data_IF_085764274790
#
_entry.id   IF_085764274790
#
_cell.length_a   1.000
_cell.length_b   1.000
_cell.length_c   1.000
_cell.angle_alpha   90.00
_cell.angle_beta   90.00
_cell.angle_gamma   90.00
#
_symmetry.space_group_name_H-M   'P 1'
#
loop_
_entity.id
_entity.type
_entity.pdbx_description
1 polymer ?
#
# COMPACT_ATOMS: atom_id res chain seq x y z
N UNK A 1 16.97 -8.72 4.16
CA UNK A 1 17.56 -8.89 5.09
C UNK A 1 17.67 -7.90 6.08
N UNK A 2 16.05 -7.40 7.23
CA UNK A 2 15.80 -6.25 7.42
C UNK A 2 16.46 -5.62 8.54
N UNK A 3 17.24 -4.84 9.35
CA UNK A 3 17.74 -4.71 10.07
C UNK A 3 16.94 -4.64 11.18
N UNK A 4 17.48 -5.59 12.60
CA UNK A 4 16.53 -5.17 13.70
C UNK A 4 16.85 -3.98 14.07
N UNK A 5 15.57 -3.06 14.70
CA UNK A 5 15.19 -1.74 15.25
C UNK A 5 16.03 -2.37 16.93
N UNK A 6 16.36 -1.13 17.44
CA UNK A 6 16.59 -1.43 18.83
C UNK A 6 15.79 -0.43 19.16
N UNK A 7 14.85 -0.38 20.45
CA UNK A 7 13.99 0.21 21.26
C UNK A 7 14.83 1.18 22.15
N UNK A 8 14.36 2.82 21.69
CA UNK A 8 15.11 3.59 22.38
C UNK A 8 15.12 3.91 23.40
N UNK A 9 14.08 3.13 24.46
CA UNK A 9 14.28 3.30 26.25
C UNK A 9 15.54 1.92 26.37
N UNK A 10 15.67 0.96 26.35
CA UNK A 10 16.09 0.01 26.91
C UNK A 10 16.95 -0.94 25.86
N UNK A 11 17.07 -0.37 24.64
CA UNK A 11 18.10 -0.51 23.83
C UNK A 11 17.72 -2.29 23.05
N UNK A 12 17.02 -2.89 23.55
CA UNK A 12 16.74 -4.62 23.21
C UNK A 12 16.00 -4.23 21.71
N UNK A 13 16.29 -5.17 21.10
CA UNK A 13 16.33 -5.72 19.70
C UNK A 13 14.69 -6.29 19.55
N UNK A 14 13.87 -5.19 18.73
CA UNK A 14 12.45 -5.36 18.47
C UNK A 14 12.35 -5.97 17.02
N UNK A 15 11.49 -6.62 17.02
CA UNK A 15 11.04 -7.44 15.56
C UNK A 15 10.69 -6.28 14.58
N UNK A 16 11.22 -6.68 13.59
CA UNK A 16 10.97 -5.47 12.26
C UNK A 16 9.23 -5.17 12.11
N UNK A 17 8.27 -6.10 12.39
CA UNK A 17 7.10 -6.10 12.72
C UNK A 17 6.06 -5.47 13.73
N UNK A 18 7.03 -5.84 14.84
CA UNK A 18 6.72 -5.56 16.50
C UNK A 18 6.65 -4.04 16.64
N UNK A 19 5.22 -3.36 16.50
CA UNK A 19 5.11 -2.02 17.28
C UNK A 19 5.16 -1.79 19.00
N UNK A 20 5.73 -2.81 19.59
CA UNK A 20 5.88 -2.98 20.83
C UNK A 20 7.15 -3.56 21.37
N UNK A 21 7.68 -3.19 21.99
CA UNK A 21 9.34 -3.82 22.60
C UNK A 21 8.29 -4.86 23.79
N UNK A 22 9.00 -5.60 23.78
CA UNK A 22 8.43 -7.09 24.29
C UNK A 22 9.42 -6.58 26.15
N UNK A 23 10.16 -6.22 25.83
CA UNK A 23 11.29 -5.90 27.35
C UNK A 23 10.86 -4.59 28.27
N UNK A 24 10.31 -3.38 27.37
CA UNK A 24 9.87 -2.36 28.29
C UNK A 24 8.25 -2.11 28.48
N UNK A 25 7.74 -2.83 27.27
CA UNK A 25 6.26 -2.39 26.76
C UNK A 25 5.81 -1.12 26.51
N UNK A 26 6.87 -0.58 25.55
CA UNK A 26 7.13 1.13 24.93
C UNK A 26 6.53 0.55 23.24
N UNK A 27 5.54 1.28 23.15
CA UNK A 27 5.15 1.62 21.66
C UNK A 27 6.29 2.69 20.64
N UNK A 28 6.62 1.73 20.12
CA UNK A 28 7.10 2.03 19.18
C UNK A 28 6.75 1.46 17.42
N UNK A 29 6.08 3.06 16.97
CA UNK A 29 5.40 2.41 15.70
C UNK A 29 5.81 2.47 14.44
N UNK A 30 5.80 1.38 14.01
CA UNK A 30 6.12 1.26 12.60
C UNK A 30 5.75 2.09 11.65
N UNK A 31 6.68 3.56 11.47
CA UNK A 31 6.20 4.53 10.29
C UNK A 31 6.50 3.48 8.71
N UNK A 32 5.12 3.63 8.85
CA UNK A 32 4.96 3.41 7.08
C UNK A 32 5.40 4.66 5.95
N UNK A 33 6.54 4.26 5.26
CA UNK A 33 6.36 5.02 4.51
C UNK A 33 5.29 5.64 3.68
N UNK A 34 5.74 7.02 3.28
CA UNK A 34 3.79 8.07 3.15
C UNK A 34 3.49 7.23 1.57
N UNK A 35 4.95 6.63 0.94
CA UNK A 35 4.56 6.38 -0.74
C UNK A 35 3.78 5.36 -0.94
N UNK A 36 3.98 4.42 0.08
CA UNK A 36 3.00 2.64 -0.10
C UNK A 36 1.94 3.29 -0.65
N UNK A 37 0.87 4.70 -0.31
CA UNK A 37 -0.23 4.59 -0.65
C UNK A 37 0.10 5.23 -1.93
N UNK A 38 0.17 6.17 -1.99
CA UNK A 38 0.16 6.42 -3.66
C UNK A 38 1.05 5.40 -5.21
N UNK A 39 1.95 4.46 -4.27
CA UNK A 39 2.70 3.50 -5.34
C UNK A 39 1.65 2.39 -5.66
N UNK A 40 1.00 1.98 -4.48
CA UNK A 40 -0.35 1.09 -4.70
C UNK A 40 -1.29 0.96 -5.58
N UNK A 41 -1.41 2.70 -5.72
CA UNK A 41 -2.76 3.38 -6.56
C UNK A 41 -2.24 3.56 -7.89
N UNK A 42 -1.08 3.66 -8.20
CA UNK A 42 -0.29 3.73 -9.25
C UNK A 42 -0.02 2.46 -10.17
N UNK A 43 0.16 1.78 -9.23
CA UNK A 43 0.42 -0.25 -9.65
C UNK A 43 -1.28 -0.87 -10.16
N UNK A 44 -2.04 -0.33 -9.38
CA UNK A 44 -3.42 -0.43 -9.68
C UNK A 44 -4.19 0.41 -10.59
N UNK A 45 -3.49 1.95 -10.77
CA UNK A 45 -4.46 2.78 -12.54
C UNK A 45 -3.49 1.79 -13.21
N UNK A 46 -2.29 1.34 -13.40
CA UNK A 46 -1.79 0.91 -14.38
C UNK A 46 -2.07 -1.07 -14.60
N UNK A 47 -2.51 -1.64 -14.08
CA UNK A 47 -2.98 -3.12 -13.98
C UNK A 47 -4.66 -2.65 -14.23
N UNK A 48 -5.37 -1.60 -13.97
CA UNK A 48 -6.98 -1.60 -14.71
C UNK A 48 -6.62 -1.04 -16.48
N UNK A 49 -5.48 0.00 -16.54
CA UNK A 49 -5.45 0.35 -18.15
C UNK A 49 -4.76 -0.58 -18.60
N UNK A 50 -3.84 -1.79 -18.12
CA UNK A 50 -3.29 -2.63 -19.23
C UNK A 50 -4.85 -4.37 -18.92
N UNK A 51 -5.53 -4.00 -18.44
CA UNK A 51 -6.43 -5.23 -18.25
C UNK A 51 -7.84 -5.03 -19.07
N UNK A 52 -8.21 -3.34 -19.14
CA UNK A 52 -8.94 -3.28 -19.28
C UNK A 52 -9.42 -2.74 -20.87
N UNK A 53 -10.14 -3.78 -21.87
CA UNK A 53 -10.37 -3.84 -22.68
C UNK A 53 -11.04 -2.36 -23.30
N UNK A 54 -10.28 -1.72 -23.42
CA UNK A 54 -11.39 -0.36 -23.77
C UNK A 54 -12.27 0.53 -24.98
N UNK A 55 -11.68 -0.56 -25.85
CA UNK A 55 -12.21 -0.40 -27.26
C UNK A 55 -13.23 -1.27 -27.07
N UNK A 56 -13.90 -2.10 -26.26
CA UNK A 56 -15.19 -3.28 -26.15
C UNK A 56 -16.09 -2.36 -25.39
N UNK A 57 -15.24 -1.75 -24.29
CA UNK A 57 -15.95 -0.59 -23.05
C UNK A 57 -16.92 0.23 -24.18
N UNK A 58 -15.94 1.34 -24.59
CA UNK A 58 -16.58 2.14 -25.77
C UNK A 58 -17.99 1.94 -26.53
N UNK A 59 -17.22 1.03 -27.08
CA UNK A 59 -18.26 0.35 -28.45
C UNK A 59 -19.65 0.13 -27.29
N UNK A 60 -19.67 -0.94 -26.31
CA UNK A 60 -20.98 -0.65 -25.30
C UNK A 60 -21.53 0.85 -25.05
N UNK A 61 -20.77 1.50 -24.67
CA UNK A 61 -21.20 2.65 -23.93
C UNK A 61 -21.69 3.44 -25.36
N UNK A 62 -20.98 3.50 -26.18
CA UNK A 62 -21.49 4.44 -27.50
C UNK A 62 -22.95 3.69 -28.00
N UNK A 63 -23.18 2.67 -28.06
CA UNK A 63 -24.45 1.60 -28.41
C UNK A 63 -25.15 1.65 -27.31
N UNK A 64 -24.94 1.82 -25.57
CA UNK A 64 -26.18 1.82 -24.83
C UNK A 64 -26.52 3.25 -24.78
N UNK A 65 -25.83 4.63 -24.96
CA UNK A 65 -26.19 5.90 -25.08
C UNK A 65 -27.36 6.09 -26.44
N UNK A 66 -28.30 6.16 -25.89
CA UNK A 66 -29.70 6.44 -27.24
C UNK A 66 -29.27 7.96 -27.40
N UNK A 67 -28.78 8.07 -28.31
CA UNK A 67 -28.96 9.60 -28.96
C UNK A 67 -30.62 10.11 -29.13
N UNK A 68 -30.20 11.47 -27.80
CA UNK A 68 -31.64 11.77 -27.83
C UNK A 68 -31.68 12.98 -28.65
#
# INVERSE_FOLDING_TARGET
MTKPRKCPKCATEIGVDEDICYACGENVPFNHPWYIMPLGGLIVLGLFWLLTDFDALIQYVTQSIPDK
#
